data_IF_490650379150
#
_entry.id   IF_490650379150
#
_cell.length_a   1.000
_cell.length_b   1.000
_cell.length_c   1.000
_cell.angle_alpha   90.00
_cell.angle_beta   90.00
_cell.angle_gamma   90.00
#
_symmetry.space_group_name_H-M   'P 1'
#
loop_
_entity.id
_entity.type
_entity.pdbx_description
1 polymer ?
#
# COMPACT_ATOMS: atom_id res chain seq x y z
N UNK A 1 4.27 -33.59 -0.81
CA UNK A 1 5.03 -32.47 -1.11
C UNK A 1 4.88 -30.94 -0.97
N UNK A 2 3.18 -30.85 -1.60
CA UNK A 2 2.41 -29.57 -1.57
C UNK A 2 2.44 -29.40 -0.07
N UNK A 3 1.59 -30.52 1.09
CA UNK A 3 1.48 -29.97 2.15
C UNK A 3 2.85 -29.17 3.50
N UNK A 4 3.93 -29.31 2.59
CA UNK A 4 4.98 -28.97 3.47
C UNK A 4 4.93 -27.30 2.76
N UNK A 5 4.91 -26.82 1.60
CA UNK A 5 4.79 -25.45 1.34
C UNK A 5 3.92 -24.78 1.99
N UNK A 6 2.86 -25.43 2.71
CA UNK A 6 2.05 -24.12 3.31
C UNK A 6 2.71 -24.26 4.86
N UNK A 7 3.03 -25.58 5.04
CA UNK A 7 3.86 -25.84 6.21
C UNK A 7 5.19 -24.65 6.37
N UNK A 8 6.19 -24.60 5.61
CA UNK A 8 7.10 -24.01 5.80
C UNK A 8 6.59 -22.13 5.07
N UNK A 9 5.46 -21.83 4.53
CA UNK A 9 5.28 -20.79 4.82
C UNK A 9 4.53 -20.52 5.96
N UNK A 10 3.61 -21.07 6.52
CA UNK A 10 3.10 -20.88 7.84
C UNK A 10 4.86 -20.21 8.98
N UNK A 11 5.36 -21.33 9.04
CA UNK A 11 6.98 -21.46 10.11
C UNK A 11 7.32 -20.29 9.31
N UNK A 12 7.57 -19.67 8.30
CA UNK A 12 8.15 -18.79 7.27
C UNK A 12 7.74 -17.39 7.94
N UNK A 13 6.63 -17.18 8.31
CA UNK A 13 5.69 -16.18 8.29
C UNK A 13 5.74 -15.98 10.47
N UNK A 14 5.79 -17.16 10.87
CA UNK A 14 5.94 -16.89 12.59
C UNK A 14 7.20 -16.72 12.79
N UNK A 15 8.28 -16.84 11.93
CA UNK A 15 9.34 -16.24 11.99
C UNK A 15 9.78 -15.36 11.97
N UNK A 16 8.80 -14.34 11.17
CA UNK A 16 8.87 -13.12 10.43
C UNK A 16 9.53 -13.00 9.14
N UNK A 17 9.96 -13.74 8.18
CA UNK A 17 10.63 -14.25 7.28
C UNK A 17 9.69 -13.36 5.92
N UNK A 18 8.64 -13.89 6.39
CA UNK A 18 7.63 -12.66 5.13
C UNK A 18 6.84 -12.66 6.05
N UNK A 19 5.84 -11.49 5.14
CA UNK A 19 4.65 -10.88 5.57
C UNK A 19 3.14 -11.25 5.41
N UNK A 20 1.75 -11.30 6.05
CA UNK A 20 0.49 -11.30 5.48
C UNK A 20 0.28 -11.22 4.25
N UNK A 21 0.67 -10.91 3.25
CA UNK A 21 0.61 -10.51 2.04
C UNK A 21 1.33 -11.97 1.01
N UNK A 22 2.56 -12.45 1.34
CA UNK A 22 3.37 -13.22 0.81
C UNK A 22 2.79 -14.22 1.48
N UNK A 23 2.53 -14.67 2.60
CA UNK A 23 1.71 -15.82 2.76
C UNK A 23 0.79 -15.94 2.40
N UNK A 24 -0.33 -15.12 2.08
CA UNK A 24 -1.73 -15.53 0.85
C UNK A 24 -0.91 -15.62 -0.40
N UNK A 25 -0.49 -14.95 -0.77
CA UNK A 25 0.34 -15.19 -2.46
C UNK A 25 0.87 -16.45 -2.48
N UNK A 26 1.56 -17.05 -0.97
CA UNK A 26 1.95 -18.94 -0.83
C UNK A 26 0.79 -19.88 -0.97
N UNK A 27 -0.09 -19.30 -0.32
CA UNK A 27 -1.41 -20.19 -0.39
C UNK A 27 -1.87 -20.55 -1.53
N UNK A 28 -2.54 -19.52 -2.17
CA UNK A 28 -2.83 -19.37 -3.49
C UNK A 28 -2.15 -20.16 -4.24
N UNK A 29 -0.64 -20.52 -4.38
CA UNK A 29 -0.13 -21.38 -5.28
C UNK A 29 0.25 -22.55 -5.05
N UNK A 30 -0.05 -22.79 -3.27
CA UNK A 30 -0.27 -24.34 -2.80
C UNK A 30 -1.40 -24.86 -3.04
N UNK A 31 -2.71 -24.05 -3.01
CA UNK A 31 -3.76 -24.66 -3.64
C UNK A 31 -3.81 -24.90 -4.63
N UNK A 32 -3.48 -23.93 -5.82
CA UNK A 32 -3.63 -24.40 -7.11
C UNK A 32 -2.67 -25.65 -7.71
N UNK A 33 -1.58 -25.71 -7.22
CA UNK A 33 -0.58 -26.70 -7.01
C UNK A 33 -1.10 -28.12 -7.01
N UNK A 34 -2.18 -27.93 -5.62
CA UNK A 34 -3.20 -29.29 -4.96
C UNK A 34 -4.27 -29.79 -5.93
N UNK A 35 -4.65 -28.59 -6.90
CA UNK A 35 -5.98 -28.89 -7.95
C UNK A 35 -5.60 -30.11 -8.98
N UNK A 36 -6.03 -31.49 -8.92
CA UNK A 36 -5.72 -32.25 -9.47
C UNK A 36 -6.82 -31.78 -11.45
N UNK A 37 -7.40 -30.95 -10.64
CA UNK A 37 -8.52 -30.88 -12.05
C UNK A 37 -7.97 -29.87 -12.72
N UNK A 38 -7.36 -29.02 -12.64
CA UNK A 38 -7.01 -27.50 -13.09
C UNK A 38 -8.05 -26.71 -13.59
N UNK A 39 -9.10 -26.76 -11.95
CA UNK A 39 -10.19 -25.50 -12.02
C UNK A 39 -9.89 -24.86 -11.63
N UNK A 40 -8.67 -24.38 -10.49
CA UNK A 40 -8.08 -23.16 -10.19
C UNK A 40 -6.95 -22.49 -10.98
N UNK A 41 -7.49 -21.38 -10.80
CA UNK A 41 -6.50 -20.46 -12.23
C UNK A 41 -5.42 -20.44 -11.84
N UNK A 42 -4.18 -20.70 -12.44
CA UNK A 42 -2.92 -19.89 -12.39
C UNK A 42 -2.88 -19.10 -11.56
N UNK A 43 -2.45 -18.25 -9.89
CA UNK A 43 -2.72 -17.11 -9.65
C UNK A 43 -1.61 -16.63 -10.02
N UNK A 44 0.12 -16.80 -10.82
CA UNK A 44 0.66 -16.25 -11.10
C UNK A 44 0.50 -15.42 -12.44
N UNK A 45 -0.47 -16.40 -13.25
CA UNK A 45 -1.08 -15.25 -14.64
C UNK A 45 -2.05 -14.07 -13.83
N UNK A 46 -1.48 -13.17 -13.46
CA UNK A 46 -2.24 -11.95 -12.65
C UNK A 46 -3.53 -11.84 -12.65
N UNK A 47 -4.82 -11.77 -11.75
CA UNK A 47 -6.18 -11.60 -12.23
C UNK A 47 -5.97 -10.16 -13.23
N UNK A 48 -6.97 -10.52 -14.52
CA UNK A 48 -7.29 -9.75 -15.34
C UNK A 48 -7.81 -8.87 -14.53
N UNK A 49 -7.44 -7.38 -13.99
CA UNK A 49 -8.14 -6.44 -13.23
C UNK A 49 -8.94 -5.55 -14.40
N UNK A 50 -9.83 -5.40 -14.25
CA UNK A 50 -11.30 -4.89 -14.88
C UNK A 50 -10.84 -3.00 -15.56
N UNK A 51 -10.83 -2.81 -16.81
CA UNK A 51 -9.79 -1.71 -17.22
C UNK A 51 -10.68 -0.43 -16.75
N UNK A 52 -9.41 0.13 -15.29
CA UNK A 52 -10.02 0.83 -15.28
C UNK A 52 -10.18 2.49 -16.16
N UNK A 53 -11.09 2.90 -16.06
CA UNK A 53 -11.79 4.26 -16.79
C UNK A 53 -10.68 5.28 -17.22
N UNK A 54 -9.70 5.01 -18.19
CA UNK A 54 -8.81 6.42 -18.38
C UNK A 54 -9.83 7.46 -18.02
N UNK A 55 -9.89 8.22 -17.26
CA UNK A 55 -10.35 9.61 -16.84
C UNK A 55 -8.51 10.48 -17.40
N UNK A 56 -8.68 10.86 -18.50
CA UNK A 56 -7.36 11.63 -19.06
C UNK A 56 -7.29 12.76 -18.49
N UNK A 57 -5.74 12.53 -18.53
CA UNK A 57 -4.70 13.84 -17.93
C UNK A 57 -5.04 15.50 -19.24
N UNK A 58 -5.64 16.21 -18.91
CA UNK A 58 -5.87 17.13 -19.18
C UNK A 58 -5.14 18.58 -18.32
N UNK A 59 -4.08 19.01 -18.33
CA UNK A 59 -3.81 20.20 -17.44
C UNK A 59 -4.19 21.10 -17.73
N UNK A 60 -5.26 21.98 -17.33
CA UNK A 60 -5.08 23.79 -17.71
C UNK A 60 -5.82 24.37 -16.80
N UNK A 61 -5.45 25.26 -16.13
CA UNK A 61 -6.13 26.42 -15.35
C UNK A 61 -6.42 27.61 -16.25
N UNK A 62 -7.13 28.49 -15.45
CA UNK A 62 -7.93 28.62 -14.70
C UNK A 62 -9.63 29.33 -15.09
N UNK A 63 -10.55 29.09 -14.50
CA UNK A 63 -12.07 29.99 -14.28
C UNK A 63 -13.09 29.73 -14.05
N UNK A 64 -13.88 30.06 -13.22
CA UNK A 64 -15.04 30.07 -12.77
C UNK A 64 -16.25 28.56 -12.44
N UNK A 65 -16.19 28.64 -11.38
CA UNK A 65 -17.05 27.49 -10.63
C UNK A 65 -18.84 27.48 -11.91
N UNK A 66 -19.49 26.38 -11.61
CA UNK A 66 -20.74 25.77 -10.52
C UNK A 66 -20.38 24.79 -9.86
N UNK A 67 -20.67 24.51 -8.60
CA UNK A 67 -21.80 23.74 -7.85
C UNK A 67 -22.37 22.45 -8.80
N UNK A 68 -21.29 21.19 -8.36
CA UNK A 68 -22.14 19.87 -8.65
C UNK A 68 -22.12 19.60 -6.59
N UNK A 69 -23.25 19.28 -6.12
CA UNK A 69 -23.52 18.68 -5.08
C UNK A 69 -23.14 17.24 -5.19
N UNK A 70 -22.84 17.09 -4.49
CA UNK A 70 -21.90 15.22 -4.22
C UNK A 70 -20.85 14.92 -2.69
N UNK A 71 -21.21 15.89 -1.94
CA UNK A 71 -20.77 15.77 -0.47
C UNK A 71 -21.01 14.54 0.06
N UNK A 72 -20.90 13.63 -0.33
CA UNK A 72 -21.18 12.41 0.83
C UNK A 72 -20.33 12.98 2.70
N UNK A 73 -21.10 12.80 3.13
CA UNK A 73 -20.91 13.48 4.54
C UNK A 73 -19.44 12.50 4.81
N UNK A 74 -18.49 13.09 4.89
CA UNK A 74 -17.06 12.48 5.49
C UNK A 74 -17.32 12.27 6.97
N UNK A 75 -17.79 11.13 7.58
CA UNK A 75 -18.02 10.57 9.07
C UNK A 75 -17.13 11.01 10.04
N UNK A 76 -16.91 12.24 10.49
CA UNK A 76 -15.57 12.10 11.37
C UNK A 76 -15.11 11.29 11.99
N UNK A 77 -15.69 9.86 12.21
CA UNK A 77 -14.63 8.42 12.81
C UNK A 77 -14.06 7.98 11.81
N UNK A 78 -14.26 8.18 10.04
CA UNK A 78 -13.58 7.73 9.29
C UNK A 78 -12.24 8.42 9.11
N UNK A 79 -12.14 10.02 9.72
CA UNK A 79 -11.43 10.60 9.58
C UNK A 79 -9.93 10.40 10.65
N UNK A 80 -10.47 9.56 11.51
CA UNK A 80 -9.46 9.00 12.45
C UNK A 80 -8.69 8.26 11.62
N UNK A 81 -8.79 7.44 10.91
CA UNK A 81 -8.36 6.15 10.59
C UNK A 81 -7.45 6.42 9.25
N UNK A 82 -7.81 7.54 8.37
CA UNK A 82 -7.45 7.39 6.80
C UNK A 82 -6.71 9.19 6.89
N UNK A 83 -5.12 9.12 6.21
CA UNK A 83 -4.95 10.37 6.04
C UNK A 83 -4.82 10.65 4.34
N UNK A 84 -5.38 11.48 3.77
CA UNK A 84 -5.49 11.80 2.40
C UNK A 84 -4.11 12.68 2.22
N UNK A 85 -2.85 12.22 1.35
CA UNK A 85 -1.48 12.90 0.53
C UNK A 85 -1.34 13.35 -0.29
N UNK A 86 -1.09 14.51 -0.73
CA UNK A 86 -1.10 14.50 -2.50
C UNK A 86 -1.85 14.55 -2.69
N UNK A 87 -3.61 14.83 -2.42
CA UNK A 87 -4.41 14.82 -2.79
C UNK A 87 -5.13 13.91 -3.43
N UNK A 88 -4.53 12.66 -3.34
CA UNK A 88 -4.54 11.19 -4.08
C UNK A 88 -4.29 10.00 -3.16
N UNK A 89 -3.27 10.27 -2.47
CA UNK A 89 -3.00 8.77 -1.54
C UNK A 89 -3.54 8.74 -0.64
N UNK A 90 -4.52 7.44 -0.30
CA UNK A 90 -5.10 7.37 1.23
C UNK A 90 -4.33 6.35 2.12
N UNK A 91 -3.81 7.02 2.98
CA UNK A 91 -3.44 6.38 4.12
C UNK A 91 -4.24 6.03 5.55
N UNK A 92 -3.92 4.24 6.10
CA UNK A 92 -4.97 3.79 6.87
C UNK A 92 -4.02 3.34 8.18
N UNK A 93 -4.75 3.52 8.87
CA UNK A 93 -3.97 3.24 10.32
C UNK A 93 -5.34 1.66 10.70
N UNK A 94 -4.18 0.86 10.90
CA UNK A 94 -5.03 -0.83 10.95
C UNK A 94 -5.05 -1.50 9.55
N UNK A 95 -4.31 -1.24 8.52
CA UNK A 95 -4.29 -1.83 7.21
C UNK A 95 -3.14 -2.59 7.50
N UNK A 96 -4.20 -4.55 7.71
CA UNK A 96 -2.96 -5.36 7.59
C UNK A 96 -2.23 -5.70 6.55
N UNK A 97 -2.27 -5.38 5.29
CA UNK A 97 -1.53 -5.05 3.93
C UNK A 97 0.09 -4.97 4.34
N UNK A 98 0.74 -5.21 3.92
CA UNK A 98 2.52 -4.63 4.22
C UNK A 98 2.80 -4.34 2.90
N UNK A 99 2.51 -4.39 1.79
CA UNK A 99 3.07 -4.20 0.34
C UNK A 99 2.35 -2.80 -0.02
N UNK A 100 3.74 -2.08 -0.58
CA UNK A 100 4.97 -2.69 -0.79
C UNK A 100 5.67 -2.12 0.28
N UNK A 101 5.62 -1.56 1.41
CA UNK A 101 5.86 -1.29 2.92
C UNK A 101 4.69 -1.30 3.59
N UNK A 102 4.95 -0.64 4.85
CA UNK A 102 4.32 -0.73 6.07
C UNK A 102 4.72 0.83 6.70
N UNK A 103 3.81 1.92 6.51
CA UNK A 103 2.76 2.33 6.17
C UNK A 103 3.13 2.21 4.34
N UNK A 104 1.52 2.20 3.18
CA UNK A 104 1.61 2.32 2.20
C UNK A 104 0.43 2.83 1.95
N UNK A 105 0.37 3.56 0.39
CA UNK A 105 -0.71 4.56 0.16
C UNK A 105 -1.77 3.90 -0.98
N UNK A 106 -2.60 3.71 -0.89
CA UNK A 106 -3.89 3.53 -1.44
C UNK A 106 -3.79 4.72 -2.21
N UNK A 107 -4.69 4.73 -4.04
CA UNK A 107 -4.83 5.31 -4.58
C UNK A 107 -6.34 5.63 -4.96
N UNK A 108 -6.53 6.97 -4.24
CA UNK A 108 -7.97 7.69 -4.36
C UNK A 108 -9.16 6.84 -2.87
N UNK A 109 -9.10 5.90 -2.91
CA UNK A 109 -9.55 5.11 -1.74
C UNK A 109 -9.08 3.72 -1.05
N UNK A 110 -9.15 3.53 -0.16
CA UNK A 110 -8.51 2.48 1.05
C UNK A 110 -8.87 1.22 0.01
N UNK A 111 -10.45 1.23 -0.13
CA UNK A 111 -10.41 -0.16 -0.83
C UNK A 111 -10.05 -0.75 -2.57
N UNK A 112 -9.17 0.57 -3.09
CA UNK A 112 -8.55 0.16 -4.12
C UNK A 112 -7.30 -1.13 -3.85
N UNK A 113 -7.59 -1.69 -4.28
CA UNK A 113 -6.19 -3.07 -4.45
C UNK A 113 -5.12 -2.23 -5.39
N UNK A 114 -5.40 -1.23 -6.07
CA UNK A 114 -4.05 -0.80 -7.01
C UNK A 114 -4.39 0.30 -7.34
N UNK A 115 -3.85 1.39 -7.46
CA UNK A 115 -2.26 1.52 -7.87
C UNK A 115 -1.72 2.03 -6.27
N UNK A 116 -0.41 0.77 -5.23
CA UNK A 116 -0.25 1.42 -4.23
C UNK A 116 1.41 2.14 -4.50
N UNK A 117 1.39 2.60 -3.71
CA UNK A 117 1.99 3.70 -3.27
C UNK A 117 3.47 3.27 -2.02
N UNK A 118 4.53 3.29 -2.27
CA UNK A 118 5.63 2.69 -1.40
C UNK A 118 6.22 4.28 -0.95
N UNK A 119 5.64 4.75 0.04
CA UNK A 119 5.97 6.25 0.67
C UNK A 119 7.75 6.34 0.91
N UNK A 120 8.49 5.65 1.10
CA UNK A 120 9.84 5.70 1.54
C UNK A 120 11.14 5.83 0.32
N UNK A 121 10.15 5.56 -0.84
CA UNK A 121 10.75 5.70 -2.14
C UNK A 121 10.67 6.01 -2.93
N UNK A 122 9.14 6.61 -3.09
CA UNK A 122 8.00 7.46 -3.97
C UNK A 122 7.58 6.27 -5.27
N UNK A 123 8.10 5.37 -5.09
CA UNK A 123 7.56 4.11 -6.10
C UNK A 123 6.33 3.75 -5.99
N UNK A 124 5.43 3.89 -7.05
CA UNK A 124 4.13 3.02 -7.12
C UNK A 124 3.96 1.70 -8.25
N UNK A 125 2.98 0.87 -7.17
CA UNK A 125 2.78 -0.36 -8.07
C UNK A 125 1.63 -0.11 -8.45
N UNK A 126 1.03 -0.76 -9.48
CA UNK A 126 0.48 -0.85 -10.25
C UNK A 126 -0.48 -2.90 -10.19
N UNK A 127 0.37 -3.52 -9.74
CA UNK A 127 0.59 -4.81 -9.31
C UNK A 127 0.91 -5.37 -8.39
N UNK A 128 1.00 -6.55 -7.79
CA UNK A 128 2.78 -6.89 -7.09
C UNK A 128 3.25 -7.14 -7.98
N UNK A 129 4.94 -6.58 -7.65
CA UNK A 129 5.75 -6.40 -7.89
C UNK A 129 6.20 -5.76 -9.53
N UNK A 130 5.16 -5.29 -10.01
CA UNK A 130 5.05 -4.23 -11.33
C UNK A 130 4.85 -2.71 -10.62
N UNK A 131 6.19 -2.28 -11.07
CA UNK A 131 6.45 -0.71 -10.61
C UNK A 131 5.84 0.34 -11.99
N UNK A 132 4.50 1.27 -11.77
CA UNK A 132 4.60 2.57 -12.71
C UNK A 132 5.29 3.46 -12.50
N UNK A 133 6.38 3.88 -13.44
CA UNK A 133 7.48 4.35 -13.24
C UNK A 133 7.00 5.99 -13.90
N UNK A 134 5.73 5.90 -14.25
CA UNK A 134 5.12 7.22 -14.41
C UNK A 134 4.48 7.81 -13.52
N UNK A 135 3.65 7.19 -12.34
CA UNK A 135 3.04 7.66 -11.50
C UNK A 135 4.26 8.06 -10.30
N UNK A 136 5.78 7.34 -10.43
CA UNK A 136 6.82 7.93 -9.15
C UNK A 136 6.83 9.10 -8.48
N UNK A 137 6.60 9.29 -7.52
CA UNK A 137 6.64 10.43 -6.54
C UNK A 137 8.03 10.95 -7.09
N UNK A 138 8.03 12.19 -7.39
CA UNK A 138 9.01 13.63 -7.50
C UNK A 138 9.83 13.81 -6.55
N UNK A 139 10.80 14.66 -6.61
CA UNK A 139 11.58 14.60 -5.27
C UNK A 139 11.11 15.91 -4.45
N UNK A 140 10.25 16.73 -5.20
CA UNK A 140 9.28 17.46 -4.40
C UNK A 140 8.32 17.02 -3.43
N UNK A 141 7.47 15.81 -4.35
CA UNK A 141 6.62 15.39 -3.58
C UNK A 141 7.08 14.43 -2.37
N UNK A 142 8.17 14.01 -2.75
CA UNK A 142 8.67 13.04 -1.18
C UNK A 142 8.97 14.02 -0.15
N UNK A 143 9.50 15.62 -0.66
CA UNK A 143 9.59 16.54 0.20
C UNK A 143 8.61 16.99 0.91
N UNK A 144 7.95 17.29 0.18
CA UNK A 144 6.04 17.73 0.71
C UNK A 144 5.64 16.41 2.12
N UNK A 145 5.96 15.21 1.49
CA UNK A 145 5.12 13.78 1.87
C UNK A 145 5.83 14.10 3.64
N UNK A 146 7.43 14.14 3.92
CA UNK A 146 8.04 13.61 4.83
C UNK A 146 8.49 14.66 5.18
N UNK A 147 8.19 15.89 5.06
CA UNK A 147 8.13 17.28 5.98
C UNK A 147 6.76 17.52 6.57
N UNK A 148 5.47 16.86 6.05
CA UNK A 148 3.96 16.70 6.23
C UNK A 148 3.82 15.84 8.03
N UNK A 149 4.31 17.23 9.25
CA UNK A 149 3.77 16.24 10.44
C UNK A 149 2.14 15.69 10.69
N UNK A 150 1.17 15.70 9.86
CA UNK A 150 0.24 14.69 10.11
C UNK A 150 0.89 13.46 9.73
N UNK A 151 1.00 13.76 8.41
CA UNK A 151 2.07 11.87 7.98
C UNK A 151 2.89 11.65 8.60
N UNK A 152 3.55 12.18 9.32
CA UNK A 152 4.85 11.47 10.39
C UNK A 152 4.09 11.15 11.62
N UNK A 153 3.27 11.52 11.65
CA UNK A 153 2.08 11.01 12.98
C UNK A 153 1.14 10.03 12.91
N UNK A 154 0.70 9.97 11.46
CA UNK A 154 0.01 9.17 11.26
C UNK A 154 0.58 7.60 10.93
N UNK A 155 2.02 7.52 10.30
CA UNK A 155 3.20 6.59 9.85
C UNK A 155 3.57 5.55 11.59
N UNK A 156 3.54 6.75 12.52
CA UNK A 156 4.29 5.87 13.63
C UNK A 156 2.66 5.38 14.15
N UNK A 157 1.81 6.49 14.28
CA UNK A 157 0.16 4.95 14.64
C UNK A 157 0.04 3.99 13.76
N UNK A 158 0.32 3.62 12.52
CA UNK A 158 0.37 2.75 11.75
C UNK A 158 1.79 1.54 11.65
N UNK A 159 2.78 2.47 12.40
CA UNK A 159 3.70 1.28 12.74
C UNK A 159 3.47 0.75 13.88
N UNK A 160 3.01 1.45 14.78
CA UNK A 160 2.84 1.11 16.56
C UNK A 160 1.72 -0.45 16.17
N UNK A 161 0.33 0.06 15.72
CA UNK A 161 -0.35 -0.82 15.24
C UNK A 161 -0.21 -2.04 14.54
N UNK A 162 0.70 -1.86 13.56
CA UNK A 162 1.14 -3.22 12.79
C UNK A 162 1.97 -3.70 13.84
N UNK A 163 2.66 -2.89 14.61
CA UNK A 163 3.93 -4.22 15.14
C UNK A 163 3.08 -4.99 16.69
N UNK A 164 1.97 -4.25 16.90
CA UNK A 164 1.11 -5.18 17.69
C UNK A 164 0.74 -6.90 16.71
N UNK A 165 -0.36 -6.07 15.37
CA UNK A 165 -0.75 -7.28 14.49
C UNK A 165 -0.10 -8.17 14.50
N UNK A 166 1.39 -7.83 13.80
CA UNK A 166 2.34 -8.70 13.37
C UNK A 166 3.79 -8.57 14.11
N UNK A 167 3.62 -8.81 15.48
CA UNK A 167 5.14 -9.04 15.87
C UNK A 167 6.50 -9.02 15.79
N UNK A 168 5.68 -10.34 14.47
CA UNK A 168 7.23 -11.01 13.75
C UNK A 168 7.37 -10.00 12.58
N UNK A 169 6.97 -8.79 12.23
CA UNK A 169 7.02 -8.75 11.21
C UNK A 169 8.54 -7.38 10.63
N UNK A 170 9.27 -7.86 9.66
CA UNK A 170 10.54 -7.42 10.06
C UNK A 170 10.26 -6.14 9.02
N UNK A 171 10.34 -4.82 9.64
CA UNK A 171 10.23 -3.79 8.59
C UNK A 171 11.68 -3.18 7.79
N UNK A 172 11.30 -3.91 6.76
CA UNK A 172 12.55 -3.61 5.57
C UNK A 172 13.55 -2.16 5.36
N UNK A 173 12.85 -1.13 5.84
CA UNK A 173 12.61 0.24 5.55
C UNK A 173 13.29 1.23 6.83
N UNK A 174 13.45 0.08 7.94
CA UNK A 174 13.56 0.69 8.94
C UNK A 174 14.55 0.40 9.54
N UNK A 175 15.89 0.57 8.77
CA UNK A 175 17.17 0.39 9.18
C UNK A 175 18.00 0.86 10.87
N UNK A 176 17.34 1.96 10.70
CA UNK A 176 17.83 2.60 12.06
C UNK A 176 17.16 2.76 13.03
N UNK A 177 16.01 2.02 13.09
CA UNK A 177 14.59 1.60 13.85
C UNK A 177 13.56 2.06 13.53
N UNK A 178 12.60 1.28 13.44
CA UNK A 178 11.13 1.38 12.66
C UNK A 178 10.23 3.09 13.08
N UNK A 179 10.90 3.58 14.12
CA UNK A 179 10.07 5.10 14.20
C UNK A 179 11.04 6.37 13.87
N UNK A 180 12.23 5.61 13.25
CA UNK A 180 13.28 6.42 12.71
C UNK A 180 12.66 6.94 11.38
N UNK A 181 11.83 7.59 10.95
CA UNK A 181 11.41 7.97 9.71
C UNK A 181 12.17 9.06 8.61
N UNK A 182 12.31 8.97 6.87
CA UNK A 182 12.85 9.96 6.71
C UNK A 182 13.09 11.01 6.81
N UNK A 183 13.97 11.82 6.80
CA UNK A 183 14.10 13.51 6.95
C UNK A 183 14.45 13.55 5.27
N UNK A 184 14.09 14.61 4.92
CA UNK A 184 14.18 15.49 3.27
C UNK A 184 14.25 16.66 3.82
N UNK A 185 15.46 17.05 4.06
CA UNK A 185 15.77 18.57 4.00
C UNK A 185 15.44 19.14 2.37
N UNK A 186 14.74 20.33 2.89
CA UNK A 186 14.69 21.55 1.85
C UNK A 186 15.74 21.87 1.24
N UNK A 187 15.93 21.67 -0.33
CA UNK A 187 17.34 22.37 -1.02
C UNK A 187 16.74 23.81 -0.76
N UNK A 188 18.43 24.04 -0.37
CA UNK A 188 18.50 25.61 0.12
C UNK A 188 18.87 26.72 -1.26
#
# INVERSE_FOLDING_TARGET
>A
MYRYLLLWSEVSYDLGLIGLAELKERAEVAEWLLDPGHSIRDPRLGRDEEPETQESSECERPDTAPLVEGAKKDDPADRWFHLVVLSKWVFTVGDADCYPSVPHGHFQKKTNSWPKLNPYTGRVFSAPHSEDKARRLTRREMQVLWNDEEFLNHCHKQIDWYTEFAPQYQFVTAKYGRHQLPRWRPVR
#
